data_IF_496555537582
#
_entry.id   IF_496555537582
#
_cell.length_a   1.000
_cell.length_b   1.000
_cell.length_c   1.000
_cell.angle_alpha   90.00
_cell.angle_beta   90.00
_cell.angle_gamma   90.00
#
_symmetry.space_group_name_H-M   'P 1'
#
loop_
_entity.id
_entity.type
_entity.pdbx_description
1 polymer ?
#
# COMPACT_ATOMS: atom_id res chain seq x y z
N UNK A 1 19.99 13.12 32.71
CA UNK A 1 18.61 14.35 32.16
C UNK A 1 19.21 13.91 30.57
N UNK A 2 18.33 12.93 29.86
CA UNK A 2 17.81 12.67 28.53
C UNK A 2 17.71 13.90 27.75
N UNK A 3 18.57 14.15 26.77
CA UNK A 3 18.40 14.90 25.76
C UNK A 3 17.51 15.15 24.81
N UNK A 4 16.15 15.38 24.81
CA UNK A 4 14.71 15.27 24.05
C UNK A 4 15.24 16.94 23.17
N UNK A 5 16.56 17.16 22.68
CA UNK A 5 16.73 18.41 21.72
C UNK A 5 17.25 17.64 20.54
N UNK A 6 16.31 17.65 19.49
CA UNK A 6 17.24 17.18 18.09
C UNK A 6 16.26 15.84 17.19
N UNK A 7 14.44 15.96 17.80
CA UNK A 7 13.96 15.06 16.80
C UNK A 7 12.65 16.15 16.70
N UNK A 8 12.64 17.47 16.80
CA UNK A 8 11.93 18.17 15.92
C UNK A 8 12.12 18.58 14.54
N UNK A 9 13.07 17.98 13.95
CA UNK A 9 13.67 18.58 12.43
C UNK A 9 12.89 16.99 11.68
N UNK A 10 11.98 16.43 11.77
CA UNK A 10 11.40 15.41 11.18
C UNK A 10 9.65 16.14 10.70
N UNK A 11 10.08 16.45 9.68
CA UNK A 11 8.82 16.46 8.93
C UNK A 11 7.62 15.83 8.51
N UNK A 12 7.59 15.04 9.58
CA UNK A 12 6.30 14.05 9.66
C UNK A 12 6.35 12.66 10.49
N UNK A 13 5.38 12.02 10.72
CA UNK A 13 5.53 10.66 11.52
C UNK A 13 5.78 9.28 10.14
N UNK A 14 6.64 8.92 10.35
CA UNK A 14 6.52 7.64 9.67
C UNK A 14 5.64 6.51 10.02
N UNK A 15 4.79 5.96 8.38
CA UNK A 15 4.51 4.95 8.89
C UNK A 15 4.93 3.33 8.19
N UNK A 16 4.93 2.41 8.95
CA UNK A 16 5.42 1.31 7.77
C UNK A 16 4.40 0.17 8.57
N UNK A 17 3.86 -0.15 7.56
CA UNK A 17 2.90 -1.33 7.30
C UNK A 17 3.08 -2.65 6.73
N UNK A 18 2.90 -3.22 6.69
CA UNK A 18 2.70 -4.74 6.51
C UNK A 18 1.53 -5.16 5.83
N UNK A 19 1.21 -5.50 4.71
CA UNK A 19 -0.02 -6.01 4.51
C UNK A 19 0.37 -7.83 3.31
N UNK A 20 -0.20 -8.54 4.11
CA UNK A 20 0.51 -10.01 3.76
C UNK A 20 -0.91 -9.90 2.49
N UNK A 21 -0.25 -10.40 1.63
CA UNK A 21 -1.16 -11.59 0.40
C UNK A 21 -1.10 -12.57 0.44
N UNK A 22 -2.62 -13.66 -0.19
CA UNK A 22 -2.10 -15.04 -0.52
C UNK A 22 -1.30 -15.04 -1.64
N UNK A 23 0.09 -16.20 -1.90
CA UNK A 23 0.76 -16.10 -2.68
C UNK A 23 -0.21 -17.20 -3.69
N UNK A 24 -1.12 -17.29 -3.72
CA UNK A 24 -1.88 -18.35 -4.43
C UNK A 24 -2.81 -16.90 -5.52
N UNK A 25 -2.80 -15.97 -4.76
CA UNK A 25 -3.62 -14.89 -5.51
C UNK A 25 -2.92 -13.53 -6.36
N UNK A 26 -1.76 -14.24 -6.49
CA UNK A 26 -0.65 -13.50 -6.95
C UNK A 26 -1.10 -13.88 -8.58
N UNK A 27 -0.86 -13.33 -9.76
CA UNK A 27 -0.82 -13.85 -11.36
C UNK A 27 -0.57 -12.99 -12.13
N UNK A 28 -0.55 -13.07 -13.11
CA UNK A 28 -0.22 -12.43 -14.67
C UNK A 28 -1.92 -11.95 -14.41
N UNK A 29 -2.33 -10.56 -14.96
CA UNK A 29 -3.11 -10.02 -15.07
C UNK A 29 -4.09 -10.30 -16.68
N UNK A 30 -4.66 -10.78 -16.63
CA UNK A 30 -5.86 -11.45 -17.98
C UNK A 30 -5.95 -10.18 -18.30
N UNK A 31 -6.68 -10.11 -19.69
CA UNK A 31 -7.22 -8.96 -20.41
C UNK A 31 -8.27 -8.66 -20.03
N UNK A 32 -9.39 -9.17 -19.02
CA UNK A 32 -10.29 -8.76 -18.38
C UNK A 32 -10.16 -8.05 -17.22
N UNK A 33 -9.18 -8.44 -16.38
CA UNK A 33 -8.73 -7.33 -15.46
C UNK A 33 -7.95 -6.99 -15.79
N UNK A 34 -7.05 -6.09 -16.61
CA UNK A 34 -6.79 -5.16 -17.31
C UNK A 34 -7.76 -3.82 -17.70
N UNK A 35 -8.99 -4.88 -18.53
CA UNK A 35 -10.13 -3.82 -18.97
C UNK A 35 -11.00 -3.55 -17.82
N UNK A 36 -11.30 -4.12 -16.87
CA UNK A 36 -11.81 -3.86 -15.54
C UNK A 36 -11.29 -2.83 -15.00
N UNK A 37 -9.63 -2.63 -15.11
CA UNK A 37 -8.75 -1.95 -13.73
C UNK A 37 -8.83 -0.37 -14.84
N UNK A 38 -8.65 -0.43 -16.15
CA UNK A 38 -9.25 0.39 -17.12
C UNK A 38 -10.46 1.52 -16.63
N UNK A 39 -11.33 0.66 -16.93
CA UNK A 39 -13.24 1.37 -16.82
C UNK A 39 -13.05 2.26 -15.35
N UNK A 40 -12.37 1.21 -14.33
CA UNK A 40 -12.18 1.69 -12.48
C UNK A 40 -11.85 2.81 -12.91
N UNK A 41 -10.83 3.19 -13.81
CA UNK A 41 -10.07 4.62 -13.41
C UNK A 41 -8.65 3.78 -12.66
N UNK A 42 -8.00 2.49 -12.15
CA UNK A 42 -7.36 2.06 -10.99
C UNK A 42 -5.98 2.04 -12.16
N UNK A 43 -6.25 1.55 -13.10
CA UNK A 43 -4.41 1.72 -14.19
C UNK A 43 -4.74 2.25 -15.10
N UNK A 44 -3.49 2.87 -16.18
CA UNK A 44 -4.00 3.54 -17.12
C UNK A 44 -3.60 2.84 -18.21
N UNK A 45 -3.83 2.70 -19.64
CA UNK A 45 -3.81 1.80 -20.39
C UNK A 45 -1.94 1.43 -20.39
N UNK A 46 -1.21 2.46 -20.50
CA UNK A 46 -0.15 2.58 -20.38
C UNK A 46 0.71 1.70 -19.58
N UNK A 47 -0.10 1.57 -17.91
CA UNK A 47 1.11 0.66 -17.05
C UNK A 47 0.36 -0.64 -17.25
N UNK A 48 -0.35 -1.35 -18.35
CA UNK A 48 -1.15 -2.47 -18.53
C UNK A 48 -0.57 -3.05 -19.88
N UNK A 49 0.45 -2.69 -20.83
CA UNK A 49 1.49 -3.00 -21.72
C UNK A 49 2.39 -4.15 -21.38
N UNK A 50 1.96 -5.44 -22.56
CA UNK A 50 3.16 -6.89 -22.01
C UNK A 50 2.36 -7.16 -20.65
N UNK A 51 2.77 -8.34 -20.34
CA UNK A 51 2.79 -9.05 -19.41
C UNK A 51 2.84 -8.41 -18.01
N UNK A 52 1.93 -8.26 -17.18
CA UNK A 52 2.10 -7.42 -15.72
C UNK A 52 1.36 -8.40 -15.01
N UNK A 53 2.12 -8.75 -13.61
CA UNK A 53 1.79 -9.07 -12.24
C UNK A 53 0.93 -8.60 -11.38
N UNK A 54 0.02 -8.75 -10.68
CA UNK A 54 -0.72 -8.25 -10.18
C UNK A 54 -0.87 -7.50 -8.87
N UNK A 55 0.12 -7.98 -8.57
CA UNK A 55 1.34 -7.45 -7.18
C UNK A 55 2.04 -5.98 -7.78
N UNK A 56 2.46 -5.99 -9.09
CA UNK A 56 2.94 -4.99 -9.30
C UNK A 56 2.00 -4.01 -9.76
N UNK A 57 1.04 -4.68 -10.03
CA UNK A 57 -0.22 -3.38 -11.08
C UNK A 57 -0.28 -2.78 -9.56
N UNK A 58 -0.74 -3.57 -8.34
CA UNK A 58 -1.33 -3.20 -7.22
C UNK A 58 -0.32 -2.13 -6.12
N UNK A 59 0.96 -2.49 -6.21
CA UNK A 59 2.20 -1.73 -6.02
C UNK A 59 1.94 -0.29 -6.15
N UNK A 60 2.23 -0.56 -7.63
CA UNK A 60 1.97 1.09 -8.49
C UNK A 60 0.87 1.74 -8.47
N UNK A 61 -0.34 1.58 -8.48
CA UNK A 61 -1.59 2.04 -7.67
C UNK A 61 -1.89 2.24 -6.38
N UNK A 62 -0.92 1.55 -5.43
CA UNK A 62 -0.71 2.48 -4.50
C UNK A 62 0.34 3.64 -4.16
N UNK A 63 1.62 3.26 -4.86
CA UNK A 63 2.68 4.61 -5.21
C UNK A 63 1.85 5.86 -5.39
N UNK A 64 1.03 5.57 -6.02
CA UNK A 64 0.75 6.39 -6.81
C UNK A 64 -1.06 7.17 -5.79
N UNK A 65 -1.37 6.33 -5.42
CA UNK A 65 -2.75 6.40 -4.34
C UNK A 65 -1.83 7.49 -3.11
N UNK A 66 -1.04 7.36 -2.89
CA UNK A 66 -0.63 7.55 -1.40
C UNK A 66 0.56 9.30 -2.25
N UNK A 67 1.40 8.82 -3.32
CA UNK A 67 1.71 10.11 -3.60
C UNK A 67 0.79 11.26 -3.74
N UNK A 68 -0.54 11.56 -4.41
CA UNK A 68 -1.45 12.32 -4.16
C UNK A 68 -2.32 12.45 -3.03
N UNK A 69 -2.22 11.73 -1.70
CA UNK A 69 -2.61 12.19 -0.42
C UNK A 69 -2.32 14.02 -0.09
N UNK A 70 -2.79 14.79 0.64
CA UNK A 70 -2.40 15.70 0.70
C UNK A 70 -1.97 15.63 2.34
N UNK A 71 -2.10 14.97 3.10
CA UNK A 71 -1.51 14.07 4.18
C UNK A 71 -0.14 13.50 4.16
N UNK A 72 0.22 13.22 3.10
CA UNK A 72 1.07 12.52 2.76
C UNK A 72 2.47 13.11 2.39
N UNK A 73 3.82 13.59 3.46
CA UNK A 73 5.14 13.88 2.81
C UNK A 73 5.46 14.03 1.72
N UNK A 74 5.42 14.53 0.59
CA UNK A 74 5.75 14.57 -0.43
C UNK A 74 7.58 14.91 -0.60
N UNK A 75 8.18 15.96 0.56
CA UNK A 75 9.34 15.70 1.01
C UNK A 75 10.38 14.67 1.44
N UNK A 76 9.43 13.61 2.13
CA UNK A 76 10.27 12.24 2.23
C UNK A 76 9.73 11.24 1.39
N UNK A 77 10.72 9.68 1.56
CA UNK A 77 10.65 8.71 0.97
C UNK A 77 8.97 8.42 0.96
N UNK A 78 8.72 7.52 -0.08
CA UNK A 78 7.32 6.78 -0.60
C UNK A 78 8.15 5.56 -0.77
N UNK A 79 8.13 4.44 -0.48
CA UNK A 79 8.17 3.40 -1.28
C UNK A 79 7.27 2.07 -0.77
N UNK A 80 6.49 1.86 -1.74
CA UNK A 80 5.86 0.53 -1.71
C UNK A 80 6.67 -0.54 -2.27
N UNK A 81 7.07 -1.35 -1.48
CA UNK A 81 7.54 -2.98 -1.90
C UNK A 81 6.99 -4.13 -1.78
N UNK A 82 7.15 -4.93 -2.16
CA UNK A 82 7.62 -6.63 -2.13
C UNK A 82 8.42 -7.01 -1.23
N UNK A 83 8.14 -8.05 -0.34
CA UNK A 83 9.08 -8.92 0.87
C UNK A 83 9.47 -9.86 0.36
N UNK A 84 9.91 -11.22 0.83
CA UNK A 84 10.26 -12.24 1.04
C UNK A 84 9.21 -12.83 1.24
N UNK A 85 8.45 -14.06 0.54
CA UNK A 85 7.23 -14.84 1.26
C UNK A 85 7.44 -15.08 2.02
N UNK A 86 6.72 -15.14 3.34
CA UNK A 86 6.25 -15.79 4.72
C UNK A 86 5.51 -17.08 4.69
N UNK A 87 5.49 -17.87 5.73
CA UNK A 87 4.62 -18.63 5.60
C UNK A 87 2.88 -18.03 6.00
N UNK A 88 2.78 -16.85 6.22
CA UNK A 88 1.72 -16.20 6.17
C UNK A 88 1.29 -15.64 4.92
N UNK A 89 1.86 -15.66 3.91
CA UNK A 89 1.61 -15.24 2.89
C UNK A 89 3.03 -14.16 2.02
N UNK A 90 2.83 -13.17 0.90
CA UNK A 90 4.10 -12.66 0.51
C UNK A 90 3.14 -11.08 1.07
N UNK A 91 4.74 -10.29 1.71
CA UNK A 91 4.22 -8.87 2.50
C UNK A 91 4.38 -8.12 1.42
N UNK A 92 3.41 -7.22 1.30
CA UNK A 92 3.94 -5.87 1.31
C UNK A 92 3.64 -4.62 2.14
N UNK A 93 5.30 -4.26 1.84
CA UNK A 93 5.30 -3.12 2.94
C UNK A 93 4.42 -1.71 2.01
N UNK A 94 4.09 -0.97 2.74
CA UNK A 94 3.89 0.30 2.97
C UNK A 94 4.70 0.92 3.80
N UNK A 95 5.95 2.12 3.51
CA UNK A 95 7.02 2.91 3.88
C UNK A 95 6.48 4.59 3.35
N UNK A 96 6.36 5.50 4.31
CA UNK A 96 5.54 6.76 3.89
C UNK A 96 5.70 7.56 5.20
N UNK A 97 5.69 9.23 5.27
CA UNK A 97 5.24 9.59 6.32
C UNK A 97 4.32 10.73 5.87
N UNK A 98 3.32 10.57 7.10
CA UNK A 98 2.16 11.52 7.24
C UNK A 98 2.70 12.98 7.89
N UNK A 99 2.32 13.98 7.25
CA UNK A 99 2.13 15.21 7.67
C UNK A 99 2.12 15.85 9.34
N UNK A 100 0.75 15.07 9.92
CA UNK A 100 0.10 15.01 10.66
C UNK A 100 1.07 14.23 12.47
N UNK A 101 1.07 15.53 12.94
CA UNK A 101 1.89 14.85 14.15
C UNK A 101 1.25 14.66 15.76
N UNK A 102 0.22 15.05 15.78
CA UNK A 102 -1.14 14.77 16.49
C UNK A 102 -1.83 13.36 16.35
N UNK A 103 -2.26 12.52 17.38
CA UNK A 103 -2.16 11.38 18.03
C UNK A 103 -3.49 10.90 16.83
N UNK A 104 -4.59 12.13 17.66
CA UNK A 104 -6.19 11.93 16.61
C UNK A 104 -5.90 11.89 14.80
N UNK A 105 -5.62 12.69 14.63
CA UNK A 105 -5.38 12.96 13.06
C UNK A 105 -4.35 11.53 12.79
N UNK A 106 -2.80 11.54 13.18
CA UNK A 106 -2.34 10.20 12.58
C UNK A 106 -3.28 9.06 12.41
N UNK A 107 -3.91 8.66 13.59
CA UNK A 107 -4.55 7.45 13.64
C UNK A 107 -5.97 7.02 12.47
N UNK A 108 -6.60 8.78 12.04
CA UNK A 108 -7.47 8.57 11.06
C UNK A 108 -6.97 8.29 9.99
N UNK A 109 -5.98 8.93 9.53
CA UNK A 109 -5.27 8.90 8.46
C UNK A 109 -4.91 7.92 7.87
N UNK A 110 -4.24 7.19 8.98
CA UNK A 110 -3.49 5.65 8.92
C UNK A 110 -4.73 4.59 8.55
N UNK A 111 -5.83 4.65 9.21
CA UNK A 111 -7.15 4.34 8.91
C UNK A 111 -7.53 4.28 7.87
N UNK A 112 -7.75 5.38 7.45
CA UNK A 112 -8.01 5.51 5.78
C UNK A 112 -7.32 4.79 4.80
N UNK A 113 -6.00 4.78 5.14
CA UNK A 113 -5.15 4.20 4.30
C UNK A 113 -5.17 2.75 4.16
N UNK A 114 -5.25 2.08 5.26
CA UNK A 114 -5.48 0.94 5.01
C UNK A 114 -6.97 -0.22 4.85
N UNK A 115 -7.92 0.80 5.34
CA UNK A 115 -9.34 0.64 4.27
C UNK A 115 -9.19 0.44 3.36
N UNK A 116 -8.38 1.58 2.90
CA UNK A 116 -8.54 1.61 0.82
C UNK A 116 -7.66 0.30 0.54
N UNK A 117 -6.53 0.35 0.85
CA UNK A 117 -5.40 -1.38 0.77
C UNK A 117 -6.51 -2.37 0.93
N UNK A 118 -7.81 -2.18 2.39
CA UNK A 118 -8.35 -3.48 2.30
C UNK A 118 -9.39 -4.17 0.78
N UNK A 119 -10.12 -2.56 0.62
CA UNK A 119 -11.48 -2.38 0.20
C UNK A 119 -10.54 -2.76 -1.62
N UNK A 120 -9.39 -2.17 -2.26
CA UNK A 120 -8.96 -2.21 -3.45
C UNK A 120 -7.95 -3.22 -3.69
N UNK A 121 -7.32 -3.92 -2.91
CA UNK A 121 -6.88 -5.14 -3.31
C UNK A 121 -7.47 -6.01 -4.03
N UNK A 122 -8.98 -6.47 -4.04
CA UNK A 122 -9.56 -7.40 -4.84
C UNK A 122 -9.97 -7.21 -5.84
N UNK A 123 -10.10 -5.91 -6.35
CA UNK A 123 -10.37 -4.95 -8.04
C UNK A 123 -9.01 -5.64 -8.38
N UNK A 124 -7.49 -5.64 -8.04
CA UNK A 124 -6.50 -6.50 -8.81
C UNK A 124 -6.28 -7.66 -8.66
N UNK A 125 -7.31 -8.50 -8.36
CA UNK A 125 -7.59 -9.96 -7.96
C UNK A 125 -6.39 -10.34 -6.98
N UNK A 126 -5.90 -9.26 -6.03
CA UNK A 126 -5.25 -10.07 -5.08
C UNK A 126 -6.48 -10.39 -3.85
N UNK A 127 -5.47 -11.23 -3.11
CA UNK A 127 -6.66 -11.73 -1.87
C UNK A 127 -5.48 -11.23 -0.42
N UNK A 128 -5.93 -10.26 0.64
CA UNK A 128 -5.08 -10.28 1.62
C UNK A 128 -5.20 -11.46 2.52
N UNK A 129 -4.12 -11.96 3.33
CA UNK A 129 -4.04 -12.75 3.70
C UNK A 129 -4.71 -12.65 5.37
N UNK A 130 -5.69 -13.33 5.78
CA UNK A 130 -5.97 -13.38 7.14
C UNK A 130 -5.78 -15.01 7.51
N UNK A 131 -5.20 -14.99 8.63
CA UNK A 131 -4.85 -16.11 9.49
C UNK A 131 -6.29 -16.23 9.81
N UNK A 132 -7.21 -17.70 9.03
CA UNK A 132 -8.25 -18.09 10.02
C UNK A 132 -7.86 -18.28 11.43
N UNK A 133 -8.81 -17.56 12.76
CA UNK A 133 -8.59 -18.02 14.24
C UNK A 133 -8.57 -19.37 14.10
N UNK A 134 -7.69 -20.20 14.74
CA UNK A 134 -7.50 -21.25 15.23
C UNK A 134 -8.78 -21.69 16.51
N UNK A 135 -9.50 -22.62 15.64
CA UNK A 135 -10.27 -23.13 16.21
C UNK A 135 -10.42 -23.91 17.76
#
# INVERSE_FOLDING_TARGET
FQNWKGLDDVDGQRVKKMIYFDVRSIRIADDGLKQQLIDKGLAKADDLKGEVVTTALFRRYMEHYLAKREDVNAKMPLLVRQLEATQAGVPMELYFFLRQKDWIPYEHAMADILEHVYAYANEFGLKVYAQAPVQ
#
